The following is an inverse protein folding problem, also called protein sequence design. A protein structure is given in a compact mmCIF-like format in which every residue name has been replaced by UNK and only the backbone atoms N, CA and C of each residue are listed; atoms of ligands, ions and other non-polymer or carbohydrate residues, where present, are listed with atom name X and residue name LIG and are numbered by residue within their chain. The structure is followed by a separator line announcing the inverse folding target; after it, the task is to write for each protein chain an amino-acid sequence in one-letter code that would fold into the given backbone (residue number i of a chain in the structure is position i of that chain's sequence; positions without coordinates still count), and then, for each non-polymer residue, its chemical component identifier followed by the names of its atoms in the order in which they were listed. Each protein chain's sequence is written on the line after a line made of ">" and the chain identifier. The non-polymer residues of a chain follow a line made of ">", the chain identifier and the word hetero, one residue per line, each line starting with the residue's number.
data_IF_711680006086
#
_entry.id   IF_711680006086
#
_cell.length_a   1.000
_cell.length_b   1.000
_cell.length_c   1.000
_cell.angle_alpha   90.00
_cell.angle_beta   90.00
_cell.angle_gamma   90.00
#
_symmetry.space_group_name_H-M   'P 1'
#
loop_
_entity.id
_entity.type
_entity.pdbx_description
1 polymer ?
#
# COMPACT_ATOMS: atom_id res chain seq x y z
N UNK A 1 10.42 16.48 -10.46
CA UNK A 1 10.52 15.56 -9.50
C UNK A 1 9.61 14.13 -9.66
N UNK A 2 10.33 13.19 -9.55
CA UNK A 2 9.97 11.80 -9.59
C UNK A 2 8.49 11.56 -8.28
N UNK A 3 7.74 11.13 -9.00
CA UNK A 3 6.97 10.41 -7.91
C UNK A 3 6.78 9.36 -7.46
N UNK A 4 6.59 8.74 -6.65
CA UNK A 4 6.96 7.37 -6.20
C UNK A 4 5.79 6.53 -7.27
N UNK A 5 6.28 5.27 -8.15
CA UNK A 5 5.46 4.92 -8.56
C UNK A 5 4.43 3.97 -7.65
N UNK A 6 4.89 3.54 -6.37
CA UNK A 6 4.27 2.68 -5.16
C UNK A 6 4.13 3.73 -4.15
N UNK A 7 2.80 3.37 -3.98
CA UNK A 7 2.04 3.53 -3.02
C UNK A 7 1.39 3.04 -1.59
N UNK A 8 1.72 3.08 -0.45
CA UNK A 8 1.37 2.21 1.01
C UNK A 8 -0.13 3.13 1.56
N UNK A 9 -0.72 2.25 2.29
CA UNK A 9 -1.59 3.58 2.57
C UNK A 9 -2.08 2.00 4.12
N UNK A 10 -1.86 2.63 5.22
CA UNK A 10 -2.37 1.82 6.52
C UNK A 10 -2.04 2.42 7.39
N UNK A 11 -1.53 1.77 8.53
CA UNK A 11 -1.37 2.32 10.12
C UNK A 11 0.30 3.35 10.18
N UNK A 12 0.22 4.32 10.87
CA UNK A 12 1.37 4.58 10.90
C UNK A 12 3.29 4.25 11.06
N UNK A 13 2.73 3.29 11.63
CA UNK A 13 4.02 2.30 12.39
C UNK A 13 4.57 1.34 10.90
N UNK A 14 3.13 0.85 10.33
CA UNK A 14 3.33 0.32 9.22
C UNK A 14 3.81 0.51 7.47
N UNK A 15 3.37 2.10 7.52
CA UNK A 15 4.04 2.70 5.91
C UNK A 15 4.67 3.29 6.45
N UNK A 16 5.55 3.60 7.68
CA UNK A 16 7.12 4.33 7.77
C UNK A 16 8.13 3.23 7.19
N UNK A 17 8.09 1.90 7.77
CA UNK A 17 8.52 1.17 7.04
C UNK A 17 8.49 1.10 5.75
N UNK A 18 7.69 1.01 4.89
CA UNK A 18 7.29 1.09 3.48
C UNK A 18 8.31 2.25 2.99
N UNK A 19 8.26 3.09 3.41
CA UNK A 19 8.53 5.17 3.15
C UNK A 19 10.63 4.44 3.08
N UNK A 20 10.53 3.95 3.77
CA UNK A 20 12.14 3.60 3.82
C UNK A 20 12.67 2.79 2.84
N UNK A 21 11.73 1.94 1.84
CA UNK A 21 12.15 1.16 1.02
C UNK A 21 11.84 2.03 -0.34
N UNK A 22 11.45 3.09 -0.16
CA UNK A 22 10.83 4.09 -1.11
C UNK A 22 9.60 4.52 -1.59
N UNK A 23 8.48 3.85 -0.90
CA UNK A 23 7.49 4.48 -1.65
C UNK A 23 7.04 5.11 -0.79
N UNK A 24 5.86 6.05 -1.50
CA UNK A 24 4.93 7.00 -0.77
C UNK A 24 3.59 6.37 0.16
N UNK A 25 4.35 7.23 1.16
CA UNK A 25 3.09 6.58 2.40
C UNK A 25 2.72 7.25 2.95
N UNK A 26 1.33 6.71 2.66
CA UNK A 26 -0.31 7.52 3.46
C UNK A 26 -0.96 6.96 4.75
N UNK A 27 0.25 8.09 5.61
CA UNK A 27 -0.79 7.26 6.65
C UNK A 27 -2.05 7.25 7.50
N UNK A 28 -3.03 6.03 7.69
CA UNK A 28 -4.18 6.68 8.25
C UNK A 28 -4.84 6.18 9.21
N UNK A 29 -5.49 6.98 10.83
CA UNK A 29 -6.01 6.64 11.57
C UNK A 29 -7.49 6.86 11.81
N UNK A 30 -8.22 6.78 10.47
CA UNK A 30 -9.74 6.52 10.65
C UNK A 30 -10.72 5.67 9.20
N UNK A 31 -11.29 4.76 9.31
CA UNK A 31 -12.27 4.37 8.29
C UNK A 31 -12.50 5.50 7.61
N UNK A 32 -12.59 6.92 7.77
CA UNK A 32 -12.96 7.74 7.08
C UNK A 32 -12.01 8.38 6.37
N UNK A 33 -10.86 8.39 6.80
CA UNK A 33 -9.62 8.69 6.36
C UNK A 33 -9.22 8.20 5.08
N UNK A 34 -9.20 6.57 5.51
CA UNK A 34 -8.87 5.47 4.66
C UNK A 34 -9.26 5.46 3.23
N UNK A 35 -10.89 5.74 3.77
CA UNK A 35 -11.52 6.09 2.39
C UNK A 35 -11.60 7.07 2.05
N UNK A 36 -11.47 8.07 1.83
CA UNK A 36 -10.65 9.58 1.35
C UNK A 36 -9.58 9.46 0.85
N UNK A 37 -8.19 8.78 1.80
CA UNK A 37 -7.31 8.87 0.85
C UNK A 37 -6.99 7.33 -0.01
N UNK A 38 -7.72 6.89 -0.30
CA UNK A 38 -7.32 5.32 -0.84
C UNK A 38 -8.14 5.78 -2.38
N UNK A 39 -9.97 6.77 -2.02
CA UNK A 39 -10.52 6.90 -3.51
C UNK A 39 -9.71 8.00 -4.28
N UNK A 40 -8.98 8.68 -3.46
CA UNK A 40 -8.60 9.92 -4.19
C UNK A 40 -7.12 9.45 -4.40
N UNK A 41 -6.43 8.03 -4.14
CA UNK A 41 -5.23 7.95 -4.89
C UNK A 41 -5.55 7.12 -5.66
N UNK A 42 -6.69 6.62 -5.95
CA UNK A 42 -7.31 5.86 -7.15
C UNK A 42 -7.70 7.14 -8.33
N UNK A 43 -8.45 7.70 -8.00
CA UNK A 43 -9.09 9.03 -8.76
C UNK A 43 -7.86 9.85 -9.49
N UNK A 44 -6.46 9.83 -8.57
CA UNK A 44 -5.44 10.58 -9.58
C UNK A 44 -4.92 10.18 -10.12
N UNK A 45 -4.56 8.83 -10.14
CA UNK A 45 -3.86 7.57 -11.18
C UNK A 45 -1.71 8.37 -10.95
N UNK A 46 -1.52 8.69 -10.07
CA UNK A 46 -0.21 8.92 -9.89
C UNK A 46 0.53 7.66 -9.37
N UNK A 47 0.11 7.05 -9.07
CA UNK A 47 0.43 5.72 -8.34
C UNK A 47 0.33 4.36 -9.61
N UNK A 48 0.78 3.67 -9.84
CA UNK A 48 0.88 2.35 -10.67
C UNK A 48 0.41 1.25 -9.44
N UNK A 49 0.89 1.36 -8.74
CA UNK A 49 0.20 0.38 -7.36
C UNK A 49 0.11 1.13 -5.62
N UNK A 50 -0.92 0.25 -5.48
CA UNK A 50 -1.57 1.08 -4.60
C UNK A 50 -1.72 -0.05 -3.00
N UNK A 51 -0.55 -0.26 -2.38
CA UNK A 51 -0.68 -1.43 -0.84
C UNK A 51 -1.21 -0.68 -0.37
N UNK A 52 -2.00 -1.92 -0.06
CA UNK A 52 -3.11 -1.54 1.36
C UNK A 52 -2.91 -2.65 2.06
N UNK A 53 -2.84 -2.21 3.66
CA UNK A 53 -2.90 -3.23 4.45
C UNK A 53 -4.46 -3.92 4.74
N UNK A 54 -4.26 -5.26 5.49
CA UNK A 54 -5.34 -5.58 4.83
C UNK A 54 -6.61 -5.71 6.19
N UNK A 55 -6.00 -4.74 7.16
CA UNK A 55 -6.87 -4.25 8.33
C UNK A 55 -7.58 -2.90 7.83
N UNK A 56 -6.77 -2.29 7.21
CA UNK A 56 -7.77 -0.81 6.90
C UNK A 56 -8.33 -1.24 5.29
N UNK A 57 -7.93 -2.55 4.47
CA UNK A 57 -8.70 -3.00 3.55
C UNK A 57 -9.96 -2.98 3.79
N UNK A 58 -9.81 -4.06 4.90
CA UNK A 58 -11.46 -4.43 5.30
C UNK A 58 -12.13 -3.20 5.99
N UNK A 59 -12.10 -2.37 6.00
CA UNK A 59 -13.24 -1.14 6.60
C UNK A 59 -13.70 -0.76 5.43
N UNK A 60 -13.24 -0.68 4.10
CA UNK A 60 -13.57 -0.19 2.90
C UNK A 60 -13.49 -0.74 2.32
N UNK A 61 -14.43 -2.16 1.94
CA UNK A 61 -14.69 -3.45 0.96
C UNK A 61 -15.35 -2.73 -0.16
N UNK A 62 -16.07 -1.83 -0.15
CA UNK A 62 -16.69 -1.04 -1.40
C UNK A 62 -15.50 -0.42 -2.51
N UNK A 63 -14.78 0.71 -1.61
CA UNK A 63 -13.65 1.14 -2.14
C UNK A 63 -12.87 -0.24 -3.06
N UNK A 64 -12.32 -0.84 -2.30
CA UNK A 64 -11.69 -2.66 -2.61
C UNK A 64 -12.06 -2.87 -3.58
N UNK A 65 -13.62 -3.22 -3.90
CA UNK A 65 -14.45 -3.83 -5.44
C UNK A 65 -14.84 -2.84 -6.06
N UNK A 66 -14.31 -1.57 -6.30
CA UNK A 66 -14.11 -0.68 -7.09
C UNK A 66 -13.17 -0.04 -7.72
N UNK A 67 -12.11 -0.45 -6.98
CA UNK A 67 -11.10 -0.59 -7.49
C UNK A 67 -10.49 -2.08 -8.65
N UNK A 68 -10.97 -2.76 -7.79
CA UNK A 68 -10.63 -4.46 -8.98
C UNK A 68 -11.45 -4.24 -9.87
N UNK A 69 -12.63 -3.06 -10.80
CA UNK A 69 -13.36 -3.09 -12.29
C UNK A 69 -12.17 -2.37 -12.99
N UNK A 70 -10.79 -1.59 -12.52
CA UNK A 70 -9.98 -1.10 -13.27
C UNK A 70 -8.37 -1.58 -12.66
N UNK A 71 -7.60 -1.59 -13.63
CA UNK A 71 -6.54 -2.28 -14.36
C UNK A 71 -5.79 -1.26 -13.65
N UNK A 72 -5.82 0.16 -13.68
CA UNK A 72 -4.42 0.83 -13.14
C UNK A 72 -5.25 2.52 -12.11
N UNK A 73 -4.80 2.31 -11.04
CA UNK A 73 -3.91 1.51 -10.33
C UNK A 73 -4.52 0.23 -9.69
N UNK A 74 -3.31 -0.71 -9.25
CA UNK A 74 -3.60 -1.61 -9.08
C UNK A 74 -3.71 -1.70 -7.58
N UNK A 75 -4.45 -2.30 -6.82
CA UNK A 75 -4.20 -2.42 -5.95
C UNK A 75 -4.50 -3.64 -5.32
N UNK A 76 -3.51 -3.84 -4.21
CA UNK A 76 -2.64 -5.20 -4.00
C UNK A 76 -2.87 -5.08 -2.16
N UNK A 77 -3.62 -5.95 -1.57
CA UNK A 77 -3.73 -5.58 -0.30
C UNK A 77 -2.68 -6.78 0.33
N UNK A 78 -2.01 -6.09 1.83
CA UNK A 78 -0.55 -6.81 2.14
C UNK A 78 -0.84 -6.64 3.66
N UNK A 79 -0.30 -8.08 4.21
CA UNK A 79 -0.59 -7.96 5.70
C UNK A 79 -0.44 -6.97 6.69
N UNK A 80 -1.39 -6.95 7.76
CA UNK A 80 -0.73 -5.33 8.68
C UNK A 80 0.56 -5.94 9.84
N UNK A 81 1.05 -5.42 10.09
CA UNK A 81 2.06 -5.66 11.00
C UNK A 81 2.32 -5.93 12.35
N UNK A 82 0.00 -6.47 12.33
CA UNK A 82 -0.24 -6.39 13.20
C UNK A 82 0.47 -7.75 14.42
N UNK A 83 1.43 -8.24 15.37
CA UNK A 83 1.61 -8.99 15.98
C UNK A 83 3.27 -9.01 15.84
N UNK A 84 4.05 -9.82 15.38
CA UNK A 84 5.74 -9.67 15.17
C UNK A 84 6.22 -8.81 14.58
N UNK A 85 6.62 -7.78 14.32
CA UNK A 85 6.84 -6.78 13.74
C UNK A 85 8.18 -7.18 12.66
N UNK A 86 8.98 -7.83 12.94
CA UNK A 86 9.75 -8.25 12.19
C UNK A 86 9.41 -9.40 11.17
N UNK A 87 8.19 -10.35 11.38
CA UNK A 87 7.68 -11.09 10.54
C UNK A 87 7.13 -10.59 9.27
N UNK A 88 6.12 -9.62 9.96
CA UNK A 88 5.27 -8.75 9.38
C UNK A 88 6.19 -8.06 8.32
N UNK A 89 6.87 -7.35 8.55
CA UNK A 89 8.04 -6.27 7.79
C UNK A 89 8.74 -7.48 6.24
N UNK A 90 9.24 -8.92 6.72
CA UNK A 90 9.73 -10.04 6.12
C UNK A 90 8.32 -10.16 5.39
N UNK A 91 7.73 -10.40 5.70
CA UNK A 91 6.24 -10.89 4.44
C UNK A 91 5.70 -9.84 3.34
N UNK A 92 6.21 -8.47 4.33
CA UNK A 92 5.74 -7.43 3.14
C UNK A 92 6.83 -7.63 2.31
N UNK A 93 7.86 -7.11 2.69
CA UNK A 93 8.98 -7.58 1.43
C UNK A 93 8.99 -8.50 0.41
N UNK A 94 8.22 -9.71 0.90
CA UNK A 94 8.68 -10.60 0.14
C UNK A 94 7.25 -10.56 -1.48
N UNK A 95 6.28 -10.06 -0.63
CA UNK A 95 5.01 -9.77 -1.22
C UNK A 95 5.40 -8.53 -2.32
N UNK A 96 5.96 -7.70 -2.00
CA UNK A 96 6.19 -6.39 -2.75
C UNK A 96 7.61 -7.14 -3.95
N UNK A 97 8.44 -7.79 -3.41
CA UNK A 97 9.30 -8.06 -4.71
C UNK A 97 8.50 -9.19 -5.30
N UNK A 98 7.52 -9.78 -4.89
CA UNK A 98 7.20 -10.99 -6.10
C UNK A 98 5.89 -10.15 -7.02
N UNK A 99 5.30 -9.21 -6.50
CA UNK A 99 4.62 -8.14 -7.09
C UNK A 99 4.72 -7.48 -8.04
N UNK A 100 6.90 -6.75 -7.80
CA UNK A 100 7.11 -5.81 -8.47
C UNK A 100 8.10 -6.13 -9.15
N UNK A 101 8.88 -7.48 -8.67
CA UNK A 101 9.90 -8.06 -9.51
C UNK A 101 11.12 -7.83 -8.18
N UNK A 102 12.22 -7.99 -8.63
CA UNK A 102 12.91 -7.82 -7.86
C UNK A 102 14.16 -6.59 -7.48
N UNK A 103 14.02 -6.31 -8.91
CA UNK A 103 14.94 -5.18 -9.60
C UNK A 103 14.05 -3.67 -8.98
N UNK A 104 13.24 -3.50 -9.01
CA UNK A 104 12.40 -2.44 -8.36
C UNK A 104 12.85 -1.73 -7.21
N UNK A 105 12.91 -3.14 -5.70
CA UNK A 105 13.34 -2.64 -4.69
C UNK A 105 14.96 -2.64 -4.48
N UNK A 106 15.71 -3.55 -5.37
CA UNK A 106 16.82 -3.70 -5.16
C UNK A 106 17.82 -3.21 -5.79
N UNK A 107 17.74 -2.04 -4.67
CA UNK A 107 18.88 -0.62 -5.00
C UNK A 107 20.59 -0.89 -4.79
N UNK A 108 21.15 -2.03 -4.66
CA UNK A 108 22.08 -2.26 -4.55
C UNK A 108 23.38 -3.01 -5.90
#
# INVERSE_FOLDING_TARGET
>A
MATSRLAVVGERATVVAFEGLGLAAFPVSSTEEARETVSGLIRKREHAVIFITEDIGEKIPDVIAESSRQYFPSVVLVPSSAGSKQIGLRKLSQVLKRALGTDILNVD
#
